data_IF_809172831094
#
_entry.id   IF_809172831094
#
_cell.length_a   1.000
_cell.length_b   1.000
_cell.length_c   1.000
_cell.angle_alpha   90.00
_cell.angle_beta   90.00
_cell.angle_gamma   90.00
#
_symmetry.space_group_name_H-M   'P 1'
#
loop_
_entity.id
_entity.type
_entity.pdbx_description
1 polymer ?
#
# COMPACT_ATOMS: atom_id res chain seq x y z
N UNK A 1 -15.33 17.46 -16.09
CA UNK A 1 -15.51 16.12 -16.18
C UNK A 1 -16.24 15.34 -15.21
N UNK A 2 -16.60 14.92 -14.79
CA UNK A 2 -16.95 14.05 -13.58
C UNK A 2 -16.28 12.87 -14.38
N UNK A 3 -15.97 12.00 -12.93
CA UNK A 3 -16.15 10.52 -12.98
C UNK A 3 -17.00 9.65 -13.91
N UNK A 4 -18.25 10.08 -13.55
CA UNK A 4 -19.15 9.33 -14.26
C UNK A 4 -19.44 9.72 -15.57
N UNK A 5 -18.68 10.37 -16.55
CA UNK A 5 -18.62 10.91 -17.95
C UNK A 5 -17.45 10.04 -18.31
N UNK A 6 -16.27 9.41 -17.70
CA UNK A 6 -15.28 9.05 -17.77
C UNK A 6 -15.82 7.36 -18.30
N UNK A 7 -16.04 6.56 -17.32
CA UNK A 7 -16.53 5.35 -17.30
C UNK A 7 -17.57 5.40 -18.44
N UNK A 8 -18.32 6.02 -19.16
CA UNK A 8 -19.04 6.10 -20.04
C UNK A 8 -17.81 5.74 -21.48
N UNK A 9 -16.82 6.29 -21.48
CA UNK A 9 -15.52 6.61 -22.71
C UNK A 9 -14.85 5.02 -23.01
N UNK A 10 -14.90 4.31 -21.72
CA UNK A 10 -14.25 3.34 -21.53
C UNK A 10 -15.01 2.09 -22.09
N UNK A 11 -14.23 1.49 -23.30
CA UNK A 11 -14.85 0.26 -23.93
C UNK A 11 -15.01 -0.88 -23.16
N UNK A 12 -16.48 -1.99 -23.33
CA UNK A 12 -16.70 -2.95 -22.42
C UNK A 12 -15.54 -3.66 -21.81
N UNK A 13 -14.81 -4.18 -23.44
CA UNK A 13 -13.12 -4.79 -23.37
C UNK A 13 -12.28 -4.25 -22.02
N UNK A 14 -12.32 -2.93 -22.01
CA UNK A 14 -11.41 -2.22 -21.64
C UNK A 14 -11.66 -2.59 -19.75
N UNK A 15 -13.25 -1.88 -19.53
CA UNK A 15 -13.55 -2.29 -18.40
C UNK A 15 -13.44 -3.64 -17.48
N UNK A 16 -13.66 -4.61 -18.84
CA UNK A 16 -13.30 -5.55 -18.55
C UNK A 16 -11.74 -6.31 -17.84
N UNK A 17 -10.66 -5.84 -18.85
CA UNK A 17 -10.05 -6.07 -18.08
C UNK A 17 -9.29 -5.15 -17.37
N UNK A 18 -9.68 -4.08 -16.96
CA UNK A 18 -9.82 -3.48 -15.54
C UNK A 18 -10.10 -3.69 -14.72
N UNK A 19 -11.48 -4.96 -14.67
CA UNK A 19 -11.82 -5.50 -13.29
C UNK A 19 -10.98 -6.96 -13.25
N UNK A 20 -10.35 -7.46 -14.55
CA UNK A 20 -9.67 -8.63 -14.41
C UNK A 20 -8.31 -8.13 -13.71
N UNK A 21 -7.57 -7.14 -13.98
CA UNK A 21 -6.12 -6.66 -13.15
C UNK A 21 -6.50 -6.07 -11.43
N UNK A 22 -7.67 -5.65 -11.35
CA UNK A 22 -8.11 -5.24 -9.68
C UNK A 22 -8.13 -6.67 -9.16
N UNK A 23 -8.92 -7.80 -9.47
CA UNK A 23 -9.59 -8.86 -9.42
C UNK A 23 -7.82 -9.78 -8.86
N UNK A 24 -6.88 -10.02 -9.69
CA UNK A 24 -5.80 -10.34 -9.64
C UNK A 24 -4.88 -9.80 -8.55
N UNK A 25 -4.67 -8.25 -8.47
CA UNK A 25 -4.12 -7.64 -7.32
C UNK A 25 -4.32 -7.63 -6.12
N UNK A 26 -5.93 -7.43 -6.33
CA UNK A 26 -6.51 -7.93 -4.95
C UNK A 26 -6.20 -9.56 -4.46
N UNK A 27 -6.43 -10.20 -5.05
CA UNK A 27 -6.03 -11.84 -4.56
C UNK A 27 -4.28 -11.63 -4.08
N UNK A 28 -3.68 -11.23 -4.77
CA UNK A 28 -2.18 -11.56 -5.02
C UNK A 28 -1.83 -10.99 -3.35
N UNK A 29 -2.56 -9.19 -3.16
CA UNK A 29 -2.36 -8.92 -1.63
C UNK A 29 -3.02 -9.40 -0.31
N UNK A 30 -4.15 -10.25 -0.89
CA UNK A 30 -4.75 -11.43 0.19
C UNK A 30 -3.84 -12.62 0.24
N UNK A 31 -3.29 -13.12 -0.78
CA UNK A 31 -2.06 -14.55 -0.21
C UNK A 31 -0.85 -13.42 0.11
N UNK A 32 -0.44 -12.71 -0.02
CA UNK A 32 0.73 -12.08 0.42
C UNK A 32 0.13 -12.22 2.20
N UNK A 33 -0.82 -10.96 2.74
CA UNK A 33 -1.42 -10.99 3.73
C UNK A 33 -1.76 -12.05 4.88
N UNK A 34 -2.00 -13.11 3.94
CA UNK A 34 -2.07 -14.64 4.75
C UNK A 34 -0.38 -15.31 4.86
N UNK A 35 0.17 -15.57 3.93
CA UNK A 35 1.52 -15.86 4.05
C UNK A 35 1.76 -15.50 5.53
N UNK A 36 1.80 -14.22 5.85
CA UNK A 36 2.60 -13.31 7.16
C UNK A 36 2.48 -13.88 8.50
N UNK A 37 3.65 -13.96 9.29
CA UNK A 37 3.55 -14.39 10.38
C UNK A 37 2.92 -13.28 11.40
N UNK A 38 2.03 -13.96 12.16
CA UNK A 38 1.61 -13.13 13.38
C UNK A 38 2.12 -12.66 14.43
N UNK A 39 3.50 -12.08 13.83
CA UNK A 39 4.47 -11.37 15.05
C UNK A 39 3.81 -9.99 15.37
N UNK A 40 3.77 -9.51 16.58
CA UNK A 40 3.27 -8.30 17.04
C UNK A 40 3.94 -7.13 16.59
N UNK A 41 3.56 -6.06 16.57
CA UNK A 41 4.29 -5.12 17.05
C UNK A 41 5.71 -4.66 17.52
N UNK A 42 5.15 -5.06 18.67
CA UNK A 42 6.09 -4.32 20.02
C UNK A 42 7.47 -5.92 20.06
N UNK A 43 7.25 -7.12 19.20
CA UNK A 43 8.34 -7.92 18.76
C UNK A 43 9.90 -7.50 17.47
N UNK A 44 8.84 -6.29 17.20
CA UNK A 44 10.24 -5.76 16.36
C UNK A 44 11.40 -4.94 16.89
N UNK A 45 12.23 -5.46 16.04
CA UNK A 45 13.47 -4.68 16.84
C UNK A 45 13.81 -2.94 16.01
N UNK A 46 13.11 -2.41 16.79
CA UNK A 46 12.81 -0.96 16.02
C UNK A 46 13.48 -0.04 17.18
N UNK A 47 14.17 1.30 17.17
CA UNK A 47 14.69 2.11 17.89
C UNK A 47 13.40 2.71 18.53
N UNK A 48 13.50 3.30 19.63
CA UNK A 48 12.46 3.95 20.32
C UNK A 48 11.77 5.15 19.44
N UNK A 49 12.63 5.76 18.82
CA UNK A 49 12.05 6.89 17.83
C UNK A 49 11.69 6.37 16.76
N UNK A 50 11.74 5.19 16.21
CA UNK A 50 11.30 4.66 15.13
C UNK A 50 9.71 3.91 15.29
N UNK A 51 9.71 3.47 16.40
CA UNK A 51 8.53 2.79 16.65
C UNK A 51 7.37 4.00 17.34
N UNK A 52 7.99 5.01 17.56
CA UNK A 52 6.98 6.17 18.15
C UNK A 52 6.66 6.72 17.05
N UNK A 53 7.41 7.30 15.72
CA UNK A 53 7.08 7.42 14.32
C UNK A 53 5.82 6.42 13.57
N UNK A 54 6.59 5.35 13.44
CA UNK A 54 4.99 4.25 13.32
C UNK A 54 3.68 4.12 13.73
N UNK A 55 3.74 4.21 15.57
CA UNK A 55 2.71 4.36 15.76
C UNK A 55 1.68 5.96 16.10
N UNK A 56 2.91 6.69 15.38
CA UNK A 56 1.94 8.08 15.42
C UNK A 56 0.91 7.52 14.38
N UNK A 57 1.79 7.70 13.14
CA UNK A 57 1.16 7.38 11.72
C UNK A 57 0.12 6.41 11.99
N UNK A 58 0.03 5.20 12.67
CA UNK A 58 -0.87 3.88 13.03
C UNK A 58 -2.36 5.04 13.75
N UNK A 59 -1.76 5.79 14.81
CA UNK A 59 -2.69 6.64 15.29
C UNK A 59 -3.48 7.18 14.47
N UNK A 60 -2.94 7.97 13.63
CA UNK A 60 -4.29 8.94 12.76
C UNK A 60 -4.76 8.57 11.60
N UNK A 61 -4.49 7.04 11.17
CA UNK A 61 -5.36 6.37 11.02
C UNK A 61 -6.32 5.36 11.35
N UNK A 62 -6.30 5.49 12.52
CA UNK A 62 -7.48 4.85 13.17
C UNK A 62 -8.15 5.68 14.08
N UNK A 63 -9.45 6.56 13.30
CA UNK A 63 -10.16 6.65 13.83
C UNK A 63 -11.31 6.75 14.49
N UNK A 64 -10.80 6.30 15.84
CA UNK A 64 -11.72 5.99 16.73
C UNK A 64 -10.41 5.63 18.39
N UNK A 65 -11.34 5.51 19.27
CA UNK A 65 -10.49 5.05 20.97
C UNK A 65 -10.01 3.56 20.38
N UNK A 66 -8.83 3.33 20.42
CA UNK A 66 -8.06 2.10 19.76
C UNK A 66 -8.52 0.81 20.98
N UNK A 67 -9.76 0.06 20.78
CA UNK A 67 -10.13 -1.28 21.15
C UNK A 67 -8.75 -2.08 21.20
N UNK A 68 -7.74 -2.29 20.12
CA UNK A 68 -6.84 -3.05 20.48
C UNK A 68 -5.28 -1.77 21.07
N UNK A 69 -4.35 -2.00 21.92
CA UNK A 69 -3.39 -1.37 22.39
C UNK A 69 -2.82 -1.61 21.36
N UNK A 70 -1.92 -0.28 21.17
CA UNK A 70 -0.63 -0.44 19.90
C UNK A 70 0.38 -1.41 19.82
N UNK A 71 0.96 -2.17 20.88
CA UNK A 71 1.24 -3.66 21.14
C UNK A 71 0.88 -5.02 20.98
N UNK A 72 -0.72 -5.19 20.46
CA UNK A 72 -0.95 -5.80 19.86
C UNK A 72 -1.17 -6.22 18.31
N UNK A 73 -0.97 -4.79 17.72
CA UNK A 73 -1.07 -4.85 16.22
C UNK A 73 -0.14 -5.71 15.75
N UNK A 74 -0.68 -6.41 14.96
CA UNK A 74 0.32 -7.30 13.98
C UNK A 74 1.48 -6.82 12.96
N UNK A 75 1.96 -7.60 12.45
CA UNK A 75 2.32 -7.35 10.81
C UNK A 75 1.59 -7.06 10.31
N UNK A 76 0.91 -7.85 10.12
CA UNK A 76 -0.67 -8.07 9.10
C UNK A 76 -1.53 -6.82 9.37
N UNK A 77 -1.35 -6.27 10.60
CA UNK A 77 -2.01 -5.22 10.46
C UNK A 77 -1.67 -3.92 9.96
N UNK A 78 -0.69 -3.54 9.93
CA UNK A 78 0.19 -2.84 8.64
C UNK A 78 -0.50 -2.70 7.75
N UNK A 79 -0.35 -4.04 7.11
CA UNK A 79 -0.47 -4.13 5.65
C UNK A 79 -1.96 -3.60 5.10
N UNK A 80 -2.90 -3.82 6.35
CA UNK A 80 -4.38 -3.64 6.44
C UNK A 80 -4.52 -2.52 6.23
N UNK A 81 -3.67 -1.23 7.55
CA UNK A 81 -4.05 -0.29 7.95
C UNK A 81 -3.49 0.89 7.21
N UNK A 82 -2.28 0.61 7.07
CA UNK A 82 -1.47 1.26 6.20
C UNK A 82 -1.48 1.74 4.74
N UNK A 83 -1.76 2.63 4.12
CA UNK A 83 -1.48 2.73 2.90
C UNK A 83 -0.09 3.24 1.94
N UNK A 84 0.42 3.10 0.60
CA UNK A 84 1.76 3.51 0.47
C UNK A 84 1.87 5.30 0.30
N UNK A 85 1.03 5.92 0.36
CA UNK A 85 1.28 7.39 1.22
C UNK A 85 1.97 7.47 2.81
N UNK A 86 1.41 6.57 3.72
CA UNK A 86 2.05 6.62 4.71
C UNK A 86 3.13 6.16 5.15
N UNK A 87 3.85 5.41 3.70
CA UNK A 87 5.36 4.45 3.68
C UNK A 87 5.52 5.67 3.27
N UNK A 88 5.29 6.36 2.16
CA UNK A 88 6.02 7.84 1.89
C UNK A 88 6.07 8.82 2.66
N UNK A 89 4.99 8.90 3.54
CA UNK A 89 5.10 9.79 4.82
C UNK A 89 6.57 9.68 5.61
N UNK A 90 6.28 8.37 5.90
CA UNK A 90 7.31 8.04 6.93
C UNK A 90 8.41 8.51 6.08
N UNK A 91 9.07 7.64 5.13
CA UNK A 91 10.20 8.35 4.41
C UNK A 91 10.83 9.74 4.33
N UNK A 92 9.68 10.43 4.25
CA UNK A 92 9.88 12.06 3.85
C UNK A 92 9.97 12.53 5.10
N UNK A 93 9.55 12.15 6.18
CA UNK A 93 9.81 12.66 7.86
C UNK A 93 10.52 12.25 8.26
N UNK A 94 11.49 10.85 8.08
CA UNK A 94 12.70 10.18 8.61
C UNK A 94 12.96 9.66 8.09
N UNK A 95 13.98 9.33 6.79
CA UNK A 95 14.18 8.22 5.70
C UNK A 95 15.28 7.58 6.70
N UNK A 96 15.59 7.47 7.87
CA UNK A 96 16.29 6.37 7.98
C UNK A 96 15.33 5.42 9.27
N UNK A 97 14.33 6.09 9.79
CA UNK A 97 13.29 5.16 10.27
C UNK A 97 12.33 4.14 9.15
N UNK A 98 12.51 5.13 8.13
CA UNK A 98 11.80 4.00 6.97
C UNK A 98 12.70 3.22 6.65
N UNK A 99 14.08 3.28 6.37
CA UNK A 99 14.76 2.29 5.91
C UNK A 99 15.08 1.64 7.12
N UNK A 100 15.07 1.52 8.58
CA UNK A 100 14.58 0.69 9.80
C UNK A 100 13.72 -0.29 9.72
N UNK A 101 12.54 0.59 9.15
CA UNK A 101 11.00 -0.15 9.41
C UNK A 101 11.34 -1.11 8.03
N UNK A 102 11.71 -0.52 6.79
CA UNK A 102 11.40 -2.00 6.13
C UNK A 102 12.94 -3.01 5.83
N UNK A 103 14.13 -2.78 6.46
CA UNK A 103 14.72 -3.90 6.90
C UNK A 103 14.34 -5.01 8.01
N UNK A 104 13.82 -4.24 9.03
CA UNK A 104 13.21 -4.76 9.99
C UNK A 104 11.70 -5.97 9.43
N UNK A 105 11.16 -5.50 8.44
CA UNK A 105 9.91 -5.92 7.34
C UNK A 105 10.47 -6.94 6.90
N UNK A 106 11.65 -6.36 6.09
CA UNK A 106 12.06 -7.99 5.14
C UNK A 106 12.64 -9.34 6.13
N UNK A 107 13.39 -8.70 7.51
CA UNK A 107 13.71 -9.95 8.21
C UNK A 107 12.40 -10.47 8.60
N UNK A 108 11.11 -10.36 9.04
CA UNK A 108 10.13 -10.85 8.85
C UNK A 108 9.28 -11.51 7.74
N UNK A 109 10.28 -11.92 6.43
CA UNK A 109 9.07 -11.66 5.26
C UNK A 109 7.72 -10.99 4.95
N UNK A 110 8.43 -9.67 5.29
CA UNK A 110 7.30 -9.02 4.58
C UNK A 110 7.55 -7.76 4.07
N UNK A 111 8.42 -7.63 2.45
CA UNK A 111 8.99 -6.55 2.41
C UNK A 111 7.80 -5.72 1.87
N UNK A 112 7.88 -4.62 1.87
CA UNK A 112 7.03 -3.65 1.86
C UNK A 112 6.67 -3.95 -0.33
N UNK A 113 7.95 -3.73 -0.96
CA UNK A 113 7.73 -4.12 -2.12
C UNK A 113 6.93 -4.69 -3.03
N UNK A 114 7.01 -6.05 -2.17
CA UNK A 114 6.27 -6.93 -2.57
C UNK A 114 5.29 -6.92 -2.60
N UNK A 115 4.24 -6.08 -1.71
CA UNK A 115 2.94 -5.65 -1.09
C UNK A 115 2.77 -4.29 -2.24
N UNK A 116 3.03 -3.32 -1.79
CA UNK A 116 2.92 -2.39 -2.46
C UNK A 116 3.40 -2.18 -4.14
N UNK A 117 4.09 -2.95 -4.78
CA UNK A 117 5.34 -2.77 -5.59
C UNK A 117 6.28 -1.59 -5.00
N UNK A 118 7.22 -1.71 -6.17
CA UNK A 118 8.18 -0.59 -6.23
C UNK A 118 8.26 0.48 -5.79
N UNK A 119 8.95 1.16 -4.36
CA UNK A 119 8.35 2.50 -3.75
C UNK A 119 9.44 3.35 -4.77
N UNK A 120 9.46 2.90 -6.63
CA UNK A 120 10.05 3.68 -7.31
C UNK A 120 8.84 4.36 -8.32
N UNK A 121 8.17 5.37 -8.61
CA UNK A 121 7.40 5.83 -9.38
C UNK A 121 7.74 5.79 -10.83
N UNK A 122 8.85 4.78 -10.82
CA UNK A 122 8.43 4.04 -12.57
C UNK A 122 7.17 3.33 -12.97
N UNK A 123 6.73 2.44 -11.83
CA UNK A 123 5.76 1.41 -11.92
C UNK A 123 4.53 2.18 -12.15
N UNK A 124 4.19 3.17 -11.13
CA UNK A 124 2.71 4.25 -11.11
C UNK A 124 2.70 4.82 -12.78
N UNK A 125 4.38 5.42 -13.05
CA UNK A 125 4.32 5.70 -14.38
C UNK A 125 3.81 5.12 -15.35
N UNK A 126 4.28 3.82 -15.25
CA UNK A 126 3.53 2.40 -16.27
C UNK A 126 2.14 2.50 -16.38
N UNK A 127 1.54 2.07 -14.94
CA UNK A 127 -0.20 2.03 -15.36
C UNK A 127 -0.71 3.17 -15.28
N UNK A 128 -0.20 4.34 -14.61
CA UNK A 128 -1.18 5.91 -15.35
C UNK A 128 -0.87 6.10 -16.70
N UNK A 129 0.26 5.56 -17.56
CA UNK A 129 0.58 6.28 -18.95
C UNK A 129 -0.25 4.48 -19.43
N UNK A 130 -0.17 3.58 -19.31
CA UNK A 130 -1.31 2.65 -19.62
C UNK A 130 -2.58 3.34 -19.90
N UNK A 131 -3.13 3.72 -18.81
CA UNK A 131 -4.29 4.20 -18.83
C UNK A 131 -4.46 5.60 -19.06
N UNK A 132 -3.85 6.44 -19.38
CA UNK A 132 -3.88 7.49 -20.49
C UNK A 132 -3.26 7.53 -21.60
N UNK A 133 -2.94 6.40 -22.20
CA UNK A 133 -2.95 5.56 -23.64
C UNK A 133 -3.83 4.99 -23.90
N UNK A 134 -5.05 4.28 -23.19
CA UNK A 134 -6.21 3.45 -23.28
C UNK A 134 -6.87 5.15 -23.74
N UNK A 135 -7.33 6.02 -22.88
CA UNK A 135 -7.17 6.88 -23.07
C UNK A 135 -7.71 8.25 -24.13
N UNK A 136 -6.34 8.20 -24.51
CA UNK A 136 -6.29 8.93 -25.66
C UNK A 136 -6.36 8.02 -26.92
N UNK A 137 -6.06 7.09 -26.91
CA UNK A 137 -6.33 6.15 -28.19
C UNK A 137 -7.64 5.80 -28.48
N UNK A 138 -8.72 6.03 -27.20
CA UNK A 138 -10.34 6.04 -27.56
C UNK A 138 -10.51 7.12 -27.85
N UNK A 139 -10.50 8.23 -28.23
CA UNK A 139 -10.62 9.75 -28.02
C UNK A 139 -10.52 10.08 -29.80
N UNK A 140 -9.34 9.29 -30.14
CA UNK A 140 -9.26 9.57 -31.81
C UNK A 140 -9.72 8.64 -33.19
N UNK A 141 -10.83 8.31 -32.29
CA UNK A 141 -12.02 7.40 -33.56
C UNK A 141 -13.01 8.21 -33.78
#
# INVERSE_FOLDING_TARGET
MTFAQHIRLVSFDDLLLLTDIVQTETTRRKTFIDCLSDIQLQGLSLTINTRDLLYRVINSRLNGPASKKNGDLTIKNLFTLLKKEDWLYIEYVNSRAFLEIKDTLIRHDAPLEEYYGVFNEKNEASLNRRMVQIIEAGTYK
#
